data_IF_691972130580
#
_entry.id   IF_691972130580
#
_cell.length_a   1.000
_cell.length_b   1.000
_cell.length_c   1.000
_cell.angle_alpha   90.00
_cell.angle_beta   90.00
_cell.angle_gamma   90.00
#
_symmetry.space_group_name_H-M   'P 1'
#
loop_
_entity.id
_entity.type
_entity.pdbx_description
1 polymer ?
#
# COMPACT_ATOMS: atom_id res chain seq x y z
N UNK A 1 18.80 4.35 12.80
CA UNK A 1 18.90 3.65 11.12
C UNK A 1 18.05 2.31 11.68
N UNK A 2 18.95 1.61 12.34
CA UNK A 2 18.70 -0.18 12.44
C UNK A 2 17.39 -0.47 13.12
N UNK A 3 17.16 0.24 13.93
CA UNK A 3 15.37 0.33 14.61
C UNK A 3 14.37 0.70 13.36
N UNK A 4 14.56 1.61 12.46
CA UNK A 4 13.74 1.65 11.63
C UNK A 4 13.61 0.70 10.62
N UNK A 5 14.67 0.02 10.51
CA UNK A 5 14.69 -1.35 9.32
C UNK A 5 14.55 -2.66 10.35
N UNK A 6 14.52 -2.87 11.47
CA UNK A 6 14.09 -4.13 11.95
C UNK A 6 12.19 -3.75 12.25
N UNK A 7 11.92 -2.64 12.40
CA UNK A 7 10.56 -2.19 12.36
C UNK A 7 10.03 -2.89 11.21
N UNK A 8 10.78 -2.03 9.84
CA UNK A 8 10.12 -2.42 8.77
C UNK A 8 9.83 -4.12 8.39
N UNK A 9 11.14 -4.83 8.52
CA UNK A 9 10.88 -6.43 8.73
C UNK A 9 9.84 -6.95 9.48
N UNK A 10 9.88 -6.20 10.28
CA UNK A 10 8.70 -6.96 11.58
C UNK A 10 7.67 -6.60 10.67
N UNK A 11 7.12 -5.42 9.85
CA UNK A 11 5.96 -5.26 9.49
C UNK A 11 5.89 -6.47 7.87
N UNK A 12 6.90 -6.40 7.32
CA UNK A 12 6.66 -6.87 6.20
C UNK A 12 6.52 -8.37 6.48
N UNK A 13 7.01 -8.81 7.53
CA UNK A 13 7.27 -10.54 7.96
C UNK A 13 5.62 -10.33 8.01
N UNK A 14 4.83 -9.87 9.40
CA UNK A 14 3.51 -9.64 9.35
C UNK A 14 2.77 -9.81 7.98
N UNK A 15 2.89 -8.78 7.33
CA UNK A 15 2.02 -8.88 6.36
C UNK A 15 1.76 -9.95 5.47
N UNK A 16 3.63 -11.04 5.37
CA UNK A 16 3.48 -11.97 3.79
C UNK A 16 3.02 -13.19 5.11
N UNK A 17 2.74 -13.31 6.36
CA UNK A 17 2.26 -14.33 6.66
C UNK A 17 0.73 -14.44 6.97
N UNK A 18 0.24 -12.93 6.80
CA UNK A 18 -0.92 -12.76 6.59
C UNK A 18 -1.84 -13.15 5.23
N UNK A 19 -0.52 -12.51 3.82
CA UNK A 19 -0.89 -13.36 2.61
C UNK A 19 -0.86 -14.70 2.78
N UNK A 20 0.30 -15.22 3.38
CA UNK A 20 0.23 -16.49 3.17
C UNK A 20 -1.12 -17.78 3.56
N UNK A 21 -1.61 -17.40 4.69
CA UNK A 21 -2.54 -17.57 5.21
C UNK A 21 -4.34 -17.42 4.94
N UNK A 22 -4.25 -15.92 4.43
CA UNK A 22 -5.76 -15.77 4.28
C UNK A 22 -5.81 -15.46 2.34
N UNK A 23 -4.38 -15.76 1.91
CA UNK A 23 -4.58 -15.38 0.43
C UNK A 23 -4.07 -16.74 -0.74
N UNK A 24 -3.65 -18.20 0.43
CA UNK A 24 -2.59 -18.86 -0.23
C UNK A 24 -1.56 -18.83 -0.87
N UNK A 25 -0.69 -17.51 -1.09
CA UNK A 25 0.28 -17.16 -1.33
C UNK A 25 1.33 -17.89 -0.87
N UNK A 26 2.55 -18.23 -1.88
CA UNK A 26 3.97 -19.05 -0.93
C UNK A 26 4.25 -18.16 -0.31
N UNK A 27 4.96 -18.31 0.11
CA UNK A 27 5.83 -17.65 1.62
C UNK A 27 7.09 -16.61 0.30
N UNK A 28 7.24 -17.06 -0.65
CA UNK A 28 8.40 -15.95 -1.74
C UNK A 28 7.52 -15.27 -2.24
N UNK A 29 6.34 -15.84 -3.06
CA UNK A 29 5.36 -14.47 -3.39
C UNK A 29 4.79 -13.37 -2.40
N UNK A 30 4.58 -14.17 -1.21
CA UNK A 30 4.34 -13.49 -0.40
C UNK A 30 4.95 -11.80 0.42
N UNK A 31 6.40 -12.34 0.53
CA UNK A 31 7.23 -11.58 0.85
C UNK A 31 7.72 -10.56 -0.28
N UNK A 32 7.17 -11.10 -1.17
CA UNK A 32 7.89 -10.17 -2.65
C UNK A 32 6.79 -8.92 -2.41
N UNK A 33 5.61 -9.46 -2.81
CA UNK A 33 4.37 -8.50 -2.24
C UNK A 33 4.65 -7.61 -1.40
N UNK A 34 5.05 -8.09 -0.03
CA UNK A 34 5.36 -7.72 0.93
C UNK A 34 6.13 -6.27 0.87
N UNK A 35 7.36 -6.51 0.54
CA UNK A 35 8.25 -5.45 0.08
C UNK A 35 7.82 -4.81 -0.72
N UNK A 36 7.09 -5.14 -2.07
CA UNK A 36 6.69 -4.07 -3.15
C UNK A 36 5.57 -3.17 -1.91
N UNK A 37 4.67 -3.45 -1.47
CA UNK A 37 3.91 -2.68 -0.85
C UNK A 37 4.84 -1.45 0.09
N UNK A 38 5.73 -1.86 1.03
CA UNK A 38 6.69 -1.12 2.45
C UNK A 38 7.28 -0.03 1.04
N UNK A 39 7.64 -0.98 -0.10
CA UNK A 39 8.21 0.41 -0.58
C UNK A 39 7.39 1.94 -1.18
N UNK A 40 6.24 0.64 -2.18
CA UNK A 40 5.61 1.95 -2.29
C UNK A 40 5.14 2.93 -1.24
N UNK A 41 4.66 2.23 0.00
CA UNK A 41 4.52 3.33 0.80
C UNK A 41 5.40 4.12 1.20
N UNK A 42 6.88 4.02 1.29
CA UNK A 42 7.96 5.05 1.50
C UNK A 42 8.06 5.94 0.72
N UNK A 43 7.62 5.51 -0.92
CA UNK A 43 7.73 6.00 -2.16
C UNK A 43 6.84 7.51 -1.87
N UNK A 44 5.54 6.89 -1.84
CA UNK A 44 4.30 7.95 -1.62
C UNK A 44 4.13 8.98 -0.43
N UNK A 45 5.21 9.05 0.45
CA UNK A 45 5.73 9.65 1.90
C UNK A 45 6.31 11.07 0.89
N UNK A 46 7.33 10.74 -0.19
CA UNK A 46 7.53 11.89 -0.41
C UNK A 46 6.98 12.17 -1.76
N UNK A 47 6.49 11.78 -2.55
CA UNK A 47 5.92 12.08 -3.86
C UNK A 47 4.95 11.11 -4.53
N UNK A 48 4.31 11.69 -5.86
CA UNK A 48 3.22 11.11 -6.55
C UNK A 48 3.90 9.81 -7.15
N UNK A 49 3.00 8.64 -6.83
CA UNK A 49 3.35 7.25 -7.52
C UNK A 49 2.42 6.74 -8.53
N UNK A 50 2.53 6.21 -9.38
CA UNK A 50 2.63 5.48 -10.68
C UNK A 50 2.52 4.08 -10.09
N UNK A 51 1.74 3.18 -9.88
CA UNK A 51 1.29 1.88 -9.17
C UNK A 51 0.27 1.35 -10.35
N UNK A 52 0.20 -0.16 -10.03
CA UNK A 52 -0.90 -1.20 -10.84
C UNK A 52 -1.39 -2.09 -9.79
N UNK A 53 -2.61 -2.23 -9.45
CA UNK A 53 -3.18 -3.34 -8.87
C UNK A 53 -4.15 -4.08 -9.14
N UNK A 54 -4.48 -5.19 -8.90
CA UNK A 54 -5.73 -5.67 -9.11
C UNK A 54 -7.15 -5.54 -8.43
N UNK A 55 -8.21 -5.21 -9.34
CA UNK A 55 -9.24 -4.63 -8.67
C UNK A 55 -10.14 -5.71 -8.51
N UNK A 56 -11.34 -5.94 -7.46
CA UNK A 56 -11.58 -7.32 -6.57
C UNK A 56 -12.33 -7.56 -7.73
N UNK A 57 -12.93 -6.65 -9.16
CA UNK A 57 -13.58 -7.87 -10.41
C UNK A 57 -12.57 -8.16 -11.02
N UNK A 58 -11.57 -8.52 -10.66
CA UNK A 58 -10.07 -9.36 -11.27
C UNK A 58 -9.20 -8.17 -12.48
N UNK A 59 -9.63 -6.52 -12.75
CA UNK A 59 -9.37 -5.69 -13.61
C UNK A 59 -8.05 -5.05 -13.43
N UNK A 60 -7.34 -4.94 -13.97
CA UNK A 60 -5.72 -3.97 -13.84
C UNK A 60 -6.18 -2.78 -13.75
N UNK A 61 -5.61 -2.15 -12.54
CA UNK A 61 -6.24 -0.34 -12.27
C UNK A 61 -4.72 0.39 -12.39
N UNK A 62 -4.02 1.26 -12.83
CA UNK A 62 -3.29 2.52 -13.09
C UNK A 62 -3.82 3.45 -12.23
N UNK A 63 -2.92 3.55 -10.83
CA UNK A 63 -3.44 4.79 -10.28
C UNK A 63 -2.00 5.72 -9.95
N UNK A 64 -2.39 6.57 -9.71
CA UNK A 64 -1.50 7.70 -9.19
C UNK A 64 -1.80 8.25 -7.75
N UNK A 65 -1.33 7.23 -6.85
CA UNK A 65 -1.20 7.72 -5.15
C UNK A 65 -0.30 8.57 -4.62
N UNK A 66 -0.59 9.02 -3.34
CA UNK A 66 0.59 9.79 -3.17
C UNK A 66 -0.25 9.74 -1.12
N UNK A 67 1.04 9.90 -0.20
CA UNK A 67 0.86 9.89 0.94
C UNK A 67 1.70 11.26 1.64
N UNK A 68 1.73 12.03 0.99
CA UNK A 68 2.54 13.54 0.88
C UNK A 68 1.59 14.57 1.00
N UNK A 69 1.06 15.25 2.82
CA UNK A 69 0.61 16.11 2.35
C UNK A 69 0.78 17.42 1.32
N UNK A 70 1.87 17.70 0.87
CA UNK A 70 1.98 18.89 0.06
C UNK A 70 0.52 18.55 -1.16
N UNK A 71 0.34 17.32 -1.32
CA UNK A 71 -0.33 16.91 -2.61
C UNK A 71 -1.97 16.64 -2.35
N UNK A 72 -2.01 16.37 -1.24
CA UNK A 72 -3.52 16.64 -0.21
C UNK A 72 -4.44 17.45 0.36
N UNK A 73 -5.70 18.06 -0.31
CA UNK A 73 -6.31 18.75 0.58
C UNK A 73 -6.04 19.07 1.62
N UNK A 74 -6.47 20.14 3.10
CA UNK A 74 -6.30 20.12 4.28
C UNK A 74 -7.30 19.15 4.90
N UNK A 75 -7.45 18.07 5.77
CA UNK A 75 -8.33 17.39 6.11
C UNK A 75 -9.10 17.87 7.55
N UNK A 76 -9.59 18.66 7.27
CA UNK A 76 -10.27 18.56 8.70
C UNK A 76 -11.66 17.69 9.21
N UNK A 77 -11.38 16.92 10.45
CA UNK A 77 -12.07 16.08 10.60
C UNK A 77 -11.25 14.74 10.90
N UNK A 78 -10.98 13.76 11.98
CA UNK A 78 -10.66 12.59 12.08
C UNK A 78 -11.59 11.82 11.66
N UNK A 79 -12.08 11.06 10.74
CA UNK A 79 -12.68 9.78 10.51
C UNK A 79 -11.45 8.89 10.69
N UNK A 80 -11.62 8.02 12.28
CA UNK A 80 -10.73 7.45 12.94
C UNK A 80 -12.11 6.00 12.11
N UNK A 81 -11.15 5.72 10.99
CA UNK A 81 -11.88 4.34 10.74
C UNK A 81 -10.97 3.62 11.16
N UNK A 82 -11.30 1.93 11.68
CA UNK A 82 -10.53 0.98 12.23
C UNK A 82 -9.76 0.77 11.32
N UNK A 83 -8.14 0.58 11.73
CA UNK A 83 -7.44 0.03 11.19
C UNK A 83 -6.77 -0.89 10.54
N UNK A 84 -7.20 -1.04 9.20
CA UNK A 84 -7.36 -2.42 8.34
C UNK A 84 -5.98 -2.62 7.57
N UNK A 85 -5.17 -3.43 8.39
CA UNK A 85 -4.08 -3.76 7.84
C UNK A 85 -3.94 -4.78 6.38
N UNK A 86 -4.88 -4.80 5.96
CA UNK A 86 -5.03 -5.70 4.89
C UNK A 86 -4.89 -4.71 3.58
N UNK A 87 -5.46 -3.68 3.92
CA UNK A 87 -5.66 -2.38 2.49
C UNK A 87 -4.59 -1.00 2.96
N UNK A 88 -4.29 -0.54 1.75
CA UNK A 88 -3.59 0.55 2.06
C UNK A 88 -4.23 1.70 1.54
N UNK A 89 -4.03 2.59 2.34
CA UNK A 89 -5.34 4.07 2.02
C UNK A 89 -4.00 4.73 1.45
N UNK A 90 -4.16 5.33 0.27
CA UNK A 90 -3.90 6.37 -0.73
C UNK A 90 -4.53 7.35 -1.15
N UNK A 91 -3.80 8.76 -0.83
CA UNK A 91 -4.99 9.71 -1.76
C UNK A 91 -4.30 9.49 -3.41
N UNK A 92 -5.29 9.47 -4.43
CA UNK A 92 -5.58 9.20 -5.45
C UNK A 92 -5.77 10.46 -5.90
N UNK A 93 -4.51 11.18 -6.79
CA UNK A 93 -4.13 12.41 -7.10
C UNK A 93 -5.45 12.85 -8.41
N UNK A 94 -5.36 11.55 -9.40
CA UNK A 94 -6.22 11.91 -10.67
C UNK A 94 -7.79 12.11 -10.35
N UNK A 95 -8.10 11.48 -9.07
CA UNK A 95 -9.61 11.18 -8.96
C UNK A 95 -9.93 12.55 -7.48
N UNK A 96 -8.74 12.84 -7.12
CA UNK A 96 -8.69 14.15 -6.39
C UNK A 96 -9.69 13.27 -4.67
N UNK A 97 -9.71 12.23 -4.49
CA UNK A 97 -10.26 11.66 -3.79
C UNK A 97 -9.56 10.45 -2.56
N UNK A 98 -9.74 10.04 -1.28
CA UNK A 98 -9.13 9.11 -0.79
C UNK A 98 -9.39 7.54 -1.49
N UNK A 99 -8.23 6.59 -1.40
CA UNK A 99 -8.72 5.19 -1.97
C UNK A 99 -7.92 4.48 -1.14
N UNK A 100 -7.94 3.07 -1.72
CA UNK A 100 -7.51 1.94 -1.02
C UNK A 100 -7.70 0.83 -1.87
N UNK A 101 -6.10 -0.01 -1.82
CA UNK A 101 -6.49 -1.16 -2.33
C UNK A 101 -6.08 -2.14 -1.58
N UNK A 102 -6.64 -3.78 -1.65
CA UNK A 102 -5.60 -4.79 -1.17
C UNK A 102 -4.44 -4.68 -1.35
N UNK A 103 -3.43 -4.71 -0.12
CA UNK A 103 -1.99 -5.08 -0.33
C UNK A 103 -1.99 -6.66 -1.00
N UNK A 104 -2.72 -6.97 -1.14
CA UNK A 104 -2.33 -8.67 -1.43
C UNK A 104 -2.41 -8.56 -3.50
N UNK A 105 -3.19 -7.56 -3.79
CA UNK A 105 -3.90 -7.08 -5.32
C UNK A 105 -2.26 -6.17 -5.92
N UNK A 106 -1.39 -5.80 -4.73
CA UNK A 106 -0.46 -5.33 -5.66
C UNK A 106 0.29 -6.04 -6.86
N UNK A 107 0.31 -5.18 -7.87
CA UNK A 107 0.82 -5.89 -9.17
C UNK A 107 2.35 -5.08 -9.41
N UNK A 108 2.50 -3.85 -9.65
CA UNK A 108 3.63 -3.31 -10.17
C UNK A 108 3.39 -2.08 -9.28
N UNK A 109 5.16 -1.22 -9.09
CA UNK A 109 5.34 -0.08 -8.81
C UNK A 109 5.68 0.38 -10.33
N UNK A 110 5.38 1.42 -10.96
CA UNK A 110 5.52 2.03 -12.22
C UNK A 110 6.90 3.07 -11.46
N UNK A 111 7.96 3.08 -12.25
CA UNK A 111 9.10 3.94 -11.84
C UNK A 111 9.89 4.90 -12.79
#
# INVERSE_FOLDING_TARGET
MSTNFKNQMKEVMNLAWQMVKRNGFSMSEAMKIAWANMKLKAQMKSKIVKFYFQKVDGSVREAYGTLNDKFMPAVTGTTKKAKNDTVQIYYDTERCEFRCYKKANLLKIAL
#
